data_IF_550801187810
#
_entry.id   IF_550801187810
#
_cell.length_a   1.000
_cell.length_b   1.000
_cell.length_c   1.000
_cell.angle_alpha   90.00
_cell.angle_beta   90.00
_cell.angle_gamma   90.00
#
_symmetry.space_group_name_H-M   'P 1'
#
loop_
_entity.id
_entity.type
_entity.pdbx_description
1 polymer ?
#
# COMPACT_ATOMS: atom_id res chain seq x y z
N UNK A 1 -8.56 2.67 67.54
CA UNK A 1 -7.04 1.88 67.37
C UNK A 1 -7.05 0.64 66.62
N UNK A 2 -6.43 0.85 65.07
CA UNK A 2 -5.41 1.74 64.86
C UNK A 2 -3.73 1.16 64.63
N UNK A 3 -3.79 0.12 63.73
CA UNK A 3 -2.74 0.00 62.94
C UNK A 3 -2.95 0.03 61.08
N UNK A 4 -2.30 1.29 60.70
CA UNK A 4 -1.58 1.65 59.43
C UNK A 4 -0.36 0.62 59.41
N UNK A 5 0.02 -0.18 58.68
CA UNK A 5 1.54 -0.15 58.32
C UNK A 5 1.72 -0.31 56.57
N UNK A 6 2.38 1.31 56.44
CA UNK A 6 2.91 1.63 55.20
C UNK A 6 4.35 0.74 54.74
N UNK A 7 4.57 0.85 53.71
CA UNK A 7 5.87 0.18 52.99
C UNK A 7 6.06 -0.51 51.76
N UNK A 8 5.75 0.38 50.89
CA UNK A 8 6.93 0.72 50.11
C UNK A 8 7.57 -0.11 48.92
N UNK A 9 7.78 -0.03 47.58
CA UNK A 9 7.67 -0.64 46.81
C UNK A 9 7.44 -0.13 45.22
N UNK A 10 7.59 1.34 45.09
CA UNK A 10 7.57 1.74 44.16
C UNK A 10 8.76 1.53 43.10
N UNK A 11 8.00 0.62 42.22
CA UNK A 11 8.91 0.19 40.99
C UNK A 11 8.90 1.26 39.63
N UNK A 12 9.72 2.04 39.94
CA UNK A 12 9.87 3.45 38.62
C UNK A 12 10.48 2.59 37.60
N UNK A 13 9.51 1.71 36.76
CA UNK A 13 10.15 1.41 35.39
C UNK A 13 10.20 3.00 34.50
N UNK A 14 11.76 2.73 34.10
CA UNK A 14 12.14 3.77 33.71
C UNK A 14 11.39 3.89 31.76
N UNK A 15 11.27 4.83 31.33
CA UNK A 15 10.97 4.60 29.80
C UNK A 15 11.74 4.49 28.97
N UNK A 16 11.28 2.99 28.36
CA UNK A 16 11.57 2.63 27.15
C UNK A 16 11.54 4.01 26.30
N UNK A 17 12.83 3.77 25.69
CA UNK A 17 13.47 5.07 24.28
C UNK A 17 13.28 3.25 23.62
N UNK A 18 11.90 3.91 22.84
CA UNK A 18 11.13 3.54 21.28
C UNK A 18 12.03 3.65 20.18
N UNK A 19 13.48 4.39 20.53
CA UNK A 19 14.28 4.80 19.47
C UNK A 19 14.54 2.68 18.82
N UNK A 20 14.35 3.07 17.63
CA UNK A 20 14.52 1.39 16.32
C UNK A 20 16.06 1.49 16.84
N UNK A 21 16.30 -0.42 17.04
CA UNK A 21 17.49 -0.70 16.99
C UNK A 21 18.68 0.27 15.72
N UNK A 22 20.00 0.62 16.25
CA UNK A 22 20.46 1.26 15.11
C UNK A 22 20.66 0.48 13.95
N UNK A 23 20.87 -1.50 14.16
CA UNK A 23 21.13 -2.07 12.67
C UNK A 23 20.06 -2.11 11.92
N UNK A 24 18.25 -1.23 11.97
CA UNK A 24 17.12 -1.96 11.29
C UNK A 24 17.30 0.03 10.35
N UNK A 25 18.31 0.69 10.90
CA UNK A 25 18.05 1.87 9.79
C UNK A 25 18.46 2.01 8.84
N UNK A 26 18.27 2.86 7.73
CA UNK A 26 17.97 3.07 6.08
C UNK A 26 19.85 3.84 6.36
N UNK A 27 20.61 3.34 5.75
CA UNK A 27 21.61 3.86 5.32
C UNK A 27 21.61 4.80 4.43
N UNK A 28 21.23 6.06 4.70
CA UNK A 28 21.43 7.12 3.31
C UNK A 28 22.62 7.34 2.46
N UNK A 29 23.18 7.27 3.22
CA UNK A 29 24.87 7.41 2.54
C UNK A 29 25.37 6.46 1.20
N UNK A 30 24.33 5.25 1.18
CA UNK A 30 24.09 4.57 -0.34
C UNK A 30 23.49 5.18 -0.99
N UNK A 31 22.59 6.00 -0.74
CA UNK A 31 21.71 6.37 -1.67
C UNK A 31 20.60 5.26 -1.82
N UNK A 32 19.77 4.89 -1.24
CA UNK A 32 19.06 3.85 -1.76
C UNK A 32 18.27 3.89 -2.59
N UNK A 33 17.39 3.52 -3.78
CA UNK A 33 16.54 3.41 -4.46
C UNK A 33 15.08 3.31 -4.10
N UNK A 34 14.39 4.78 -3.89
CA UNK A 34 12.93 4.34 -3.18
C UNK A 34 11.74 4.66 -3.87
N UNK A 35 11.06 4.22 -2.74
CA UNK A 35 9.40 3.78 -3.91
C UNK A 35 9.24 4.78 -3.22
N UNK A 36 8.21 5.34 -3.83
CA UNK A 36 6.95 6.74 -3.15
C UNK A 36 5.83 5.63 -3.73
N UNK A 37 4.74 6.84 -2.84
CA UNK A 37 3.70 6.86 -3.50
C UNK A 37 2.85 8.29 -3.70
N UNK A 38 2.21 8.35 -4.66
CA UNK A 38 1.89 9.63 -5.13
C UNK A 38 0.32 9.66 -4.95
N UNK A 39 -0.08 10.85 -4.17
CA UNK A 39 -1.69 10.76 -4.28
C UNK A 39 -1.92 12.19 -3.38
N UNK A 40 -3.45 12.18 -3.61
CA UNK A 40 -4.30 13.42 -3.73
C UNK A 40 -5.07 13.82 -4.94
N UNK A 41 -4.74 15.42 -5.02
CA UNK A 41 -5.62 15.84 -6.16
C UNK A 41 -4.74 16.08 -7.44
N UNK A 42 -5.47 16.21 -8.52
CA UNK A 42 -4.48 16.82 -9.92
C UNK A 42 -3.97 18.07 -9.31
N UNK A 43 -4.44 18.59 -9.03
CA UNK A 43 -3.61 19.84 -8.72
C UNK A 43 -3.18 20.45 -7.90
N UNK A 44 -3.45 19.25 -6.46
CA UNK A 44 -2.27 19.64 -5.41
C UNK A 44 -1.45 17.95 -5.35
N UNK A 45 -1.15 17.51 -6.02
CA UNK A 45 -0.28 15.59 -5.78
C UNK A 45 0.88 16.05 -4.68
N UNK A 46 1.14 15.15 -4.00
CA UNK A 46 1.67 14.72 -2.85
C UNK A 46 2.58 13.56 -3.24
N UNK A 47 4.34 13.53 -2.40
CA UNK A 47 4.99 12.68 -2.42
C UNK A 47 4.96 11.77 -1.47
N UNK A 48 5.08 11.21 -1.13
CA UNK A 48 5.50 9.85 0.47
C UNK A 48 6.29 8.69 0.06
N UNK A 49 7.30 8.65 0.72
CA UNK A 49 7.91 7.52 0.57
C UNK A 49 7.76 6.23 1.04
N UNK A 50 7.93 5.30 0.39
CA UNK A 50 6.78 4.06 1.08
C UNK A 50 7.81 3.34 1.60
N UNK A 51 8.95 2.76 0.87
CA UNK A 51 9.74 1.75 0.96
C UNK A 51 11.29 2.01 0.39
N UNK A 52 12.16 1.79 1.14
CA UNK A 52 13.70 1.08 0.59
C UNK A 52 13.84 -0.08 -0.39
N UNK A 53 14.16 0.18 -1.83
CA UNK A 53 14.46 -0.51 -2.62
C UNK A 53 16.20 -1.12 -2.85
N UNK A 54 16.29 -2.07 -2.15
CA UNK A 54 17.47 -2.99 -1.81
C UNK A 54 17.40 -4.54 -2.66
N UNK A 55 18.10 -4.16 -3.65
CA UNK A 55 17.96 -5.70 -4.79
C UNK A 55 16.52 -6.21 -4.78
N UNK A 56 16.18 -7.27 -5.10
CA UNK A 56 14.99 -7.44 -4.69
C UNK A 56 14.18 -7.93 -3.98
N UNK A 57 14.26 -6.86 -2.95
CA UNK A 57 13.81 -6.30 -1.51
C UNK A 57 13.22 -5.14 -1.37
N UNK A 58 12.15 -5.36 -0.85
CA UNK A 58 11.63 -3.96 -0.57
C UNK A 58 11.59 -3.78 1.05
N UNK A 59 11.99 -2.57 1.57
CA UNK A 59 12.36 -2.85 3.04
C UNK A 59 11.89 -1.41 3.55
N UNK A 60 11.37 -1.57 4.92
CA UNK A 60 11.12 -0.31 5.80
C UNK A 60 11.84 0.63 5.69
N UNK A 61 11.57 1.84 5.74
CA UNK A 61 12.26 3.39 5.90
C UNK A 61 12.23 3.21 7.40
N UNK A 62 12.89 3.37 8.14
CA UNK A 62 13.09 3.47 9.32
C UNK A 62 14.57 4.71 9.41
N UNK A 63 14.33 5.50 10.24
CA UNK A 63 15.07 7.25 10.21
C UNK A 63 14.82 7.63 11.42
N UNK A 64 15.71 8.48 11.94
CA UNK A 64 15.71 9.09 13.60
C UNK A 64 14.82 10.41 12.85
N UNK A 65 15.05 11.35 13.66
CA UNK A 65 14.70 13.11 12.99
C UNK A 65 15.40 13.10 12.29
N UNK A 66 16.89 13.30 12.48
CA UNK A 66 18.09 13.87 11.81
C UNK A 66 18.40 13.45 10.72
N UNK A 67 17.86 11.98 10.27
CA UNK A 67 17.68 10.81 8.96
C UNK A 67 16.53 11.51 8.26
N UNK A 68 15.59 11.91 8.78
CA UNK A 68 14.43 11.87 8.17
C UNK A 68 14.37 13.99 7.48
N UNK A 69 15.16 14.44 7.72
CA UNK A 69 15.35 15.64 7.37
C UNK A 69 16.60 15.61 6.60
N UNK A 70 17.46 14.86 6.03
CA UNK A 70 18.25 13.93 5.25
C UNK A 70 18.15 14.09 4.47
N UNK A 71 16.95 12.99 4.52
CA UNK A 71 16.30 11.79 4.17
C UNK A 71 15.48 13.27 2.75
N UNK A 72 15.33 14.08 3.10
CA UNK A 72 14.06 14.80 2.16
C UNK A 72 15.02 16.04 1.53
N UNK A 73 16.13 16.79 2.22
CA UNK A 73 17.40 17.34 1.67
C UNK A 73 17.67 16.55 0.63
N UNK A 74 17.75 15.35 0.31
CA UNK A 74 18.59 14.08 -0.45
C UNK A 74 17.41 13.73 -1.66
N UNK A 75 15.88 13.14 -1.22
CA UNK A 75 15.16 12.91 -2.12
C UNK A 75 13.86 14.06 -2.22
N UNK A 76 13.80 15.14 -1.72
CA UNK A 76 12.27 15.66 -1.98
C UNK A 76 12.82 17.04 -1.91
N UNK A 77 14.33 17.41 -2.56
CA UNK A 77 14.68 18.73 -2.91
C UNK A 77 13.85 19.62 -4.19
N UNK A 78 13.30 20.14 -4.36
CA UNK A 78 12.85 21.13 -5.39
C UNK A 78 13.98 20.70 -6.61
N UNK A 79 12.74 20.67 -7.91
CA UNK A 79 13.47 20.01 -8.99
C UNK A 79 14.19 18.71 -9.05
N UNK A 80 14.07 17.96 -8.12
CA UNK A 80 14.36 16.31 -8.25
C UNK A 80 13.08 15.48 -9.18
N UNK A 81 13.03 14.90 -9.92
CA UNK A 81 12.10 14.13 -10.78
C UNK A 81 12.48 12.91 -10.47
N UNK A 82 11.11 11.62 -10.51
CA UNK A 82 11.14 10.35 -10.48
C UNK A 82 10.26 10.39 -11.42
N UNK A 83 10.25 8.87 -11.87
CA UNK A 83 9.25 8.14 -13.06
C UNK A 83 8.52 7.41 -12.15
N UNK A 84 7.29 7.75 -12.66
CA UNK A 84 6.21 7.91 -12.32
C UNK A 84 5.38 6.15 -13.54
N UNK A 85 4.75 5.47 -12.68
CA UNK A 85 4.16 4.23 -13.20
C UNK A 85 2.58 4.12 -12.78
N UNK A 86 1.97 3.71 -13.67
CA UNK A 86 0.30 3.10 -13.78
C UNK A 86 0.17 2.05 -14.20
N UNK A 87 -0.30 1.08 -14.22
CA UNK A 87 -1.09 -0.57 -14.57
C UNK A 87 0.35 -0.98 -15.07
N UNK A 88 1.43 -1.26 -14.26
CA UNK A 88 2.41 -1.76 -14.63
C UNK A 88 3.99 -1.40 -15.66
N UNK A 89 3.20 -0.20 -16.40
CA UNK A 89 4.08 0.42 -17.11
C UNK A 89 4.55 2.36 -16.53
N UNK A 90 5.62 2.44 -17.33
CA UNK A 90 5.91 4.07 -17.06
C UNK A 90 4.43 5.19 -17.65
N UNK A 91 4.48 6.14 -16.58
CA UNK A 91 3.34 7.10 -17.13
C UNK A 91 3.80 8.57 -16.64
N UNK A 92 5.33 8.90 -17.12
CA UNK A 92 5.72 9.65 -17.10
C UNK A 92 6.63 10.33 -15.98
N UNK A 93 6.61 11.47 -15.31
CA UNK A 93 7.54 11.78 -14.16
C UNK A 93 6.37 12.99 -12.83
N UNK A 94 6.79 12.76 -11.96
CA UNK A 94 7.09 13.63 -10.87
C UNK A 94 7.67 13.95 -10.26
N UNK A 95 7.63 16.05 -10.62
CA UNK A 95 8.85 16.84 -10.35
C UNK A 95 8.56 17.11 -9.47
N UNK A 96 9.25 17.24 -8.47
CA UNK A 96 9.65 17.88 -6.82
C UNK A 96 8.92 19.70 -6.73
N UNK A 97 8.38 20.14 -6.42
CA UNK A 97 7.83 21.88 -6.71
C UNK A 97 8.33 22.01 -5.40
N UNK A 98 8.12 21.54 -4.09
CA UNK A 98 8.91 21.76 -2.65
C UNK A 98 8.67 20.53 -2.10
N UNK A 99 9.86 20.23 -1.48
CA UNK A 99 10.13 19.10 -0.14
C UNK A 99 9.54 19.97 1.00
N UNK A 100 9.39 18.65 1.99
CA UNK A 100 8.97 19.14 3.82
C UNK A 100 9.44 20.15 3.88
N UNK A 101 10.54 20.73 4.16
CA UNK A 101 11.38 21.63 4.80
C UNK A 101 11.99 22.48 3.73
N UNK A 102 11.60 22.99 2.49
CA UNK A 102 12.01 23.76 1.30
C UNK A 102 11.17 25.16 1.60
N UNK A 103 10.94 25.63 2.94
CA UNK A 103 10.52 27.10 3.03
C UNK A 103 10.59 27.49 4.34
N UNK A 104 9.56 28.37 5.04
CA UNK A 104 9.93 29.16 6.18
C UNK A 104 8.86 28.14 7.13
N UNK A 105 7.58 27.51 6.87
CA UNK A 105 6.94 26.47 7.29
C UNK A 105 7.00 25.19 6.55
N UNK A 106 6.71 23.52 7.40
CA UNK A 106 6.70 22.67 6.56
C UNK A 106 5.37 22.45 5.76
N UNK A 107 5.32 21.46 5.17
CA UNK A 107 4.29 20.92 3.91
C UNK A 107 3.09 20.98 4.64
N UNK A 108 3.38 20.39 5.87
CA UNK A 108 2.03 19.69 6.47
C UNK A 108 2.97 19.94 8.29
N UNK A 109 1.49 19.54 8.93
CA UNK A 109 1.78 19.35 10.54
C UNK A 109 1.00 18.81 10.81
N UNK A 110 1.11 17.35 12.00
CA UNK A 110 0.69 16.73 12.41
C UNK A 110 0.61 16.94 14.00
N UNK A 111 -1.13 17.31 13.94
CA UNK A 111 -1.29 17.12 15.76
C UNK A 111 -0.64 16.63 16.63
N UNK A 112 -0.01 16.71 18.01
CA UNK A 112 1.03 16.02 18.82
C UNK A 112 2.19 15.13 17.62
N UNK A 113 1.90 15.40 16.56
CA UNK A 113 3.61 14.74 16.13
C UNK A 113 4.73 15.89 15.78
N UNK A 114 5.76 15.53 16.28
CA UNK A 114 7.16 16.37 16.60
C UNK A 114 8.35 15.95 15.23
N UNK A 115 8.10 14.49 14.79
CA UNK A 115 9.21 14.25 13.51
C UNK A 115 7.93 13.51 12.79
N UNK A 116 7.44 14.62 11.83
CA UNK A 116 6.52 13.84 10.96
C UNK A 116 7.64 13.81 9.89
N UNK A 117 7.15 11.96 8.88
CA UNK A 117 7.74 11.59 7.73
C UNK A 117 7.14 12.57 6.76
N UNK A 118 8.52 13.21 6.09
CA UNK A 118 8.33 13.90 5.54
C UNK A 118 7.27 13.96 3.99
N UNK A 119 7.07 14.55 3.46
CA UNK A 119 5.80 14.48 2.08
C UNK A 119 6.31 15.62 1.20
N UNK A 120 6.65 15.82 -0.18
CA UNK A 120 6.79 16.92 -1.03
C UNK A 120 5.28 16.77 -2.22
N UNK A 121 5.55 18.72 -2.47
CA UNK A 121 4.46 19.19 -3.13
C UNK A 121 5.19 18.06 -4.42
N UNK A 122 4.13 17.81 -5.31
CA UNK A 122 5.05 17.50 -6.89
C UNK A 122 4.34 18.45 -7.59
N UNK A 123 4.23 18.34 -9.34
CA UNK A 123 4.35 18.62 -10.40
C UNK A 123 4.62 17.83 -11.35
N UNK A 124 3.14 16.84 -11.64
CA UNK A 124 3.75 15.41 -12.37
C UNK A 124 3.45 15.83 -13.54
N UNK A 125 3.97 14.99 -15.32
CA UNK A 125 4.32 15.55 -16.28
C UNK A 125 3.94 14.65 -16.98
N UNK A 126 3.01 13.95 -17.98
CA UNK A 126 3.28 12.29 -18.57
C UNK A 126 1.42 12.84 -19.01
N UNK A 127 0.89 11.69 -19.50
CA UNK A 127 -0.18 11.47 -20.43
C UNK A 127 -1.15 10.81 -19.02
N UNK A 128 -2.21 11.91 -18.69
CA UNK A 128 -2.81 11.53 -17.58
C UNK A 128 -4.50 11.29 -18.14
N UNK A 129 -4.52 10.05 -18.16
CA UNK A 129 -6.02 9.94 -18.62
C UNK A 129 -6.83 9.76 -17.23
N UNK A 130 -7.88 10.56 -17.29
CA UNK A 130 -9.28 10.72 -16.34
C UNK A 130 -8.91 10.92 -14.95
N UNK A 131 -9.69 11.53 -13.84
CA UNK A 131 -9.94 11.37 -12.57
C UNK A 131 -9.16 12.95 -11.86
N UNK A 132 -10.14 12.87 -10.78
CA UNK A 132 -9.58 14.07 -10.05
C UNK A 132 -8.92 13.99 -8.70
N UNK A 133 -8.86 12.49 -8.29
CA UNK A 133 -7.80 11.90 -7.70
C UNK A 133 -6.36 11.43 -8.00
N UNK A 134 -5.62 11.60 -7.40
CA UNK A 134 -4.19 10.47 -8.00
C UNK A 134 -3.89 10.16 -7.37
N UNK A 135 -3.74 8.31 -7.65
CA UNK A 135 -3.11 7.36 -6.61
C UNK A 135 -2.12 6.60 -7.56
N UNK A 136 -0.76 6.99 -7.80
CA UNK A 136 -0.10 6.36 -8.32
C UNK A 136 1.32 5.66 -7.78
N UNK A 137 2.63 5.04 -8.24
CA UNK A 137 3.88 5.03 -7.97
C UNK A 137 4.45 5.78 -8.76
N UNK A 138 5.96 6.36 -7.74
CA UNK A 138 7.27 6.60 -8.14
C UNK A 138 8.16 5.74 -7.80
N UNK A 139 9.19 6.00 -8.55
CA UNK A 139 10.74 5.81 -7.71
C UNK A 139 11.47 6.42 -8.13
N UNK A 140 12.79 6.04 -8.09
CA UNK A 140 14.07 7.14 -8.23
C UNK A 140 14.90 5.76 -8.72
N UNK A 141 14.17 4.35 -9.03
CA UNK A 141 15.08 3.22 -9.94
C UNK A 141 14.07 3.63 -11.25
N UNK A 142 14.61 2.69 -11.88
CA UNK A 142 14.03 2.63 -13.10
C UNK A 142 13.11 1.47 -13.22
N UNK A 143 11.97 0.63 -12.83
CA UNK A 143 11.10 -0.11 -12.47
C UNK A 143 10.42 -0.98 -13.98
N UNK A 144 9.79 -1.93 -13.68
CA UNK A 144 8.85 -2.66 -14.79
C UNK A 144 9.78 -3.12 -15.88
N UNK A 145 8.96 -4.38 -16.24
CA UNK A 145 9.40 -4.85 -17.24
C UNK A 145 7.88 -4.80 -18.42
N UNK A 146 8.42 -3.90 -19.68
CA UNK A 146 7.29 -4.38 -20.75
C UNK A 146 6.65 -5.94 -20.81
N UNK A 147 5.65 -6.15 -20.27
CA UNK A 147 4.71 -7.30 -20.56
C UNK A 147 4.14 -7.01 -21.66
N UNK A 148 4.19 -7.94 -22.51
CA UNK A 148 3.34 -8.60 -23.84
C UNK A 148 1.93 -8.66 -23.00
N UNK A 149 1.22 -7.31 -23.24
CA UNK A 149 -0.61 -7.64 -22.76
C UNK A 149 -1.40 -8.66 -23.41
N UNK A 150 -1.44 -9.86 -23.32
CA UNK A 150 -2.51 -10.92 -23.32
C UNK A 150 -3.71 -9.97 -23.08
N UNK A 151 -5.00 -9.67 -24.12
CA UNK A 151 -6.06 -9.46 -23.65
C UNK A 151 -6.65 -10.27 -23.02
N UNK A 152 -7.26 -9.94 -21.36
CA UNK A 152 -7.92 -10.86 -21.08
C UNK A 152 -9.03 -10.85 -21.60
N UNK A 153 -9.62 -11.89 -22.48
CA UNK A 153 -10.31 -12.13 -23.30
C UNK A 153 -12.20 -12.14 -22.23
N UNK A 154 -12.48 -10.58 -22.89
CA UNK A 154 -13.64 -10.49 -22.18
C UNK A 154 -14.92 -10.46 -21.29
N UNK A 155 -14.93 -12.07 -22.55
CA UNK A 155 -16.10 -12.92 -22.54
C UNK A 155 -16.27 -13.54 -21.63
N UNK A 156 -14.82 -14.08 -21.14
CA UNK A 156 -14.96 -15.00 -20.02
C UNK A 156 -14.41 -14.59 -18.93
N UNK A 157 -14.52 -13.51 -18.57
CA UNK A 157 -13.47 -12.60 -16.71
C UNK A 157 -14.73 -13.04 -15.88
N UNK A 158 -15.96 -12.98 -15.99
CA UNK A 158 -16.98 -12.53 -15.19
C UNK A 158 -17.40 -14.09 -14.75
N UNK A 159 -17.20 -15.10 -15.28
CA UNK A 159 -17.38 -16.43 -14.98
C UNK A 159 -16.29 -16.97 -14.48
N UNK A 160 -14.82 -16.67 -14.60
CA UNK A 160 -13.51 -17.29 -14.43
C UNK A 160 -13.31 -16.47 -12.98
N UNK A 161 -13.84 -14.96 -12.48
CA UNK A 161 -14.09 -14.64 -11.38
C UNK A 161 -14.94 -15.33 -10.39
N UNK A 162 -16.45 -15.74 -11.09
CA UNK A 162 -17.08 -16.49 -10.20
C UNK A 162 -17.06 -17.50 -9.38
N UNK A 163 -16.08 -18.19 -10.71
CA UNK A 163 -15.72 -19.99 -10.19
C UNK A 163 -14.55 -19.26 -8.98
N UNK A 164 -13.31 -18.59 -8.74
CA UNK A 164 -12.21 -18.91 -8.27
C UNK A 164 -12.85 -17.99 -7.02
N UNK A 165 -13.58 -16.54 -7.12
CA UNK A 165 -14.37 -16.77 -5.89
C UNK A 165 -14.90 -17.79 -4.83
N UNK A 166 -15.79 -18.68 -6.38
CA UNK A 166 -16.27 -19.69 -5.44
C UNK A 166 -15.43 -20.71 -4.72
N UNK A 167 -14.75 -20.81 -4.73
CA UNK A 167 -12.81 -21.80 -4.03
C UNK A 167 -12.99 -20.97 -3.16
N UNK A 168 -12.67 -19.27 -2.83
CA UNK A 168 -12.07 -18.95 -2.33
C UNK A 168 -13.25 -18.59 -1.04
N UNK A 169 -14.70 -18.66 -1.34
CA UNK A 169 -15.83 -18.03 -0.47
C UNK A 169 -15.85 -19.04 0.64
N UNK A 170 -16.57 -18.99 1.80
CA UNK A 170 -16.87 -19.65 2.95
C UNK A 170 -18.48 -20.03 2.92
N UNK A 171 -19.22 -20.36 3.58
CA UNK A 171 -20.54 -19.88 4.11
C UNK A 171 -21.00 -18.74 4.74
N UNK A 172 -20.10 -18.16 5.40
CA UNK A 172 -20.29 -17.04 5.82
C UNK A 172 -20.60 -15.91 4.62
N UNK A 173 -20.18 -16.02 3.57
CA UNK A 173 -19.92 -15.20 2.75
C UNK A 173 -20.94 -15.08 1.70
N UNK A 174 -21.10 -16.39 1.49
CA UNK A 174 -21.21 -17.24 -0.09
C UNK A 174 -22.83 -16.92 -0.53
N UNK A 175 -23.71 -16.29 0.51
CA UNK A 175 -25.12 -15.84 0.55
C UNK A 175 -25.43 -14.82 -0.19
N UNK A 176 -24.46 -13.79 0.38
CA UNK A 176 -24.53 -12.10 0.35
C UNK A 176 -23.54 -11.44 -0.53
N UNK A 177 -22.59 -12.50 -1.72
CA UNK A 177 -21.73 -11.90 -2.30
C UNK A 177 -22.37 -11.04 -3.48
N UNK A 178 -23.33 -11.48 -3.74
CA UNK A 178 -24.36 -10.74 -4.71
C UNK A 178 -25.22 -9.51 -4.67
N UNK A 179 -24.59 -9.19 -3.28
CA UNK A 179 -25.62 -7.92 -2.65
C UNK A 179 -24.59 -7.09 -2.24
N UNK A 180 -23.08 -7.06 -2.44
CA UNK A 180 -21.78 -6.34 -2.53
C UNK A 180 -21.44 -5.42 -3.12
N UNK A 181 -21.03 -3.98 -3.00
CA UNK A 181 -20.48 -3.66 -4.53
C UNK A 181 -19.39 -4.29 -5.06
N UNK A 182 -19.09 -4.46 -6.23
CA UNK A 182 -17.99 -5.78 -6.89
C UNK A 182 -17.62 -4.69 -7.85
N UNK A 183 -16.03 -5.26 -8.01
CA UNK A 183 -15.52 -4.92 -9.05
C UNK A 183 -14.36 -6.21 -9.52
N UNK A 184 -14.00 -5.99 -10.71
CA UNK A 184 -12.80 -7.15 -11.19
C UNK A 184 -12.16 -6.70 -12.31
N UNK A 185 -11.16 -6.97 -12.68
CA UNK A 185 -10.04 -6.94 -13.63
C UNK A 185 -9.50 -7.80 -13.64
N UNK A 186 -8.60 -7.93 -15.31
CA UNK A 186 -7.60 -8.69 -15.58
C UNK A 186 -5.96 -7.68 -15.28
N UNK A 187 -5.38 -8.31 -14.72
CA UNK A 187 -3.26 -7.88 -14.94
C UNK A 187 -2.90 -8.41 -15.20
N UNK A 188 -1.76 -8.24 -16.76
CA UNK A 188 -0.68 -8.91 -16.73
C UNK A 188 0.69 -8.90 -16.01
N UNK A 189 0.64 -9.16 -14.97
CA UNK A 189 1.71 -9.58 -13.97
C UNK A 189 2.98 -10.53 -14.11
N UNK A 190 2.78 -11.09 -15.38
CA UNK A 190 3.47 -12.43 -15.34
C UNK A 190 4.07 -13.66 -14.65
N UNK A 191 3.36 -13.71 -13.78
CA UNK A 191 2.67 -14.70 -12.26
C UNK A 191 2.37 -16.47 -13.26
N UNK A 192 1.76 -16.02 -14.39
CA UNK A 192 1.43 -17.36 -15.17
C UNK A 192 1.35 -17.19 -16.86
N UNK A 193 0.77 -18.17 -17.46
CA UNK A 193 0.56 -17.90 -19.21
C UNK A 193 -0.92 -17.22 -19.50
N UNK A 194 -1.04 -16.52 -18.41
CA UNK A 194 -2.97 -15.38 -18.88
C UNK A 194 -2.42 -14.33 -17.92
N UNK A 195 -3.34 -13.36 -18.27
CA UNK A 195 -3.47 -12.23 -17.10
C UNK A 195 -4.10 -12.55 -15.72
N UNK A 196 -3.58 -12.52 -14.24
CA UNK A 196 -3.78 -12.48 -13.30
C UNK A 196 -5.54 -11.55 -13.10
N UNK A 197 -6.22 -12.35 -12.35
CA UNK A 197 -7.31 -11.75 -12.19
C UNK A 197 -7.71 -11.24 -10.94
N UNK A 198 -8.03 -10.19 -10.47
CA UNK A 198 -8.34 -9.19 -9.31
C UNK A 198 -9.40 -8.73 -9.41
N UNK A 199 -9.95 -9.20 -8.25
CA UNK A 199 -11.67 -8.84 -7.92
C UNK A 199 -11.97 -8.45 -6.27
N UNK A 200 -12.83 -7.60 -5.85
CA UNK A 200 -13.04 -7.21 -4.42
C UNK A 200 -14.76 -7.06 -4.78
N UNK A 201 -15.65 -6.98 -3.38
CA UNK A 201 -16.57 -7.25 -2.76
C UNK A 201 -16.22 -6.18 -1.85
N UNK A 202 -16.98 -5.22 -1.54
CA UNK A 202 -17.76 -4.97 -0.25
C UNK A 202 -18.84 -4.52 0.31
N UNK A 203 -19.40 -3.81 1.43
CA UNK A 203 -20.39 -3.83 1.67
C UNK A 203 -20.57 -2.42 1.84
N UNK A 204 -21.38 -1.59 1.80
CA UNK A 204 -21.57 -0.18 1.35
C UNK A 204 -21.40 0.78 2.72
N UNK A 205 -22.13 -0.72 4.07
CA UNK A 205 -21.68 -0.08 5.26
C UNK A 205 -20.24 0.48 5.27
N UNK A 206 -19.29 0.02 4.24
CA UNK A 206 -17.73 0.17 4.78
C UNK A 206 -17.27 1.44 4.29
N UNK A 207 -18.29 2.54 3.02
CA UNK A 207 -17.67 3.33 3.36
C UNK A 207 -19.01 4.64 4.03
N UNK A 208 -20.34 4.19 4.01
CA UNK A 208 -21.11 5.38 4.89
C UNK A 208 -21.28 4.88 6.21
N UNK A 209 -20.95 3.56 6.94
CA UNK A 209 -21.38 3.50 8.36
C UNK A 209 -21.22 4.37 9.26
N UNK A 210 -22.22 4.67 10.05
CA UNK A 210 -21.81 5.68 11.38
C UNK A 210 -21.73 4.94 12.67
N UNK A 211 -20.86 3.75 12.66
CA UNK A 211 -21.18 2.74 14.10
C UNK A 211 -19.93 2.11 13.64
N UNK A 212 -19.10 2.45 14.25
CA UNK A 212 -17.75 1.10 14.48
C UNK A 212 -18.08 -0.67 14.74
N UNK A 213 -19.41 -0.32 15.26
CA UNK A 213 -19.94 -1.47 15.76
C UNK A 213 -20.86 -2.12 15.01
N UNK A 214 -21.21 -1.86 13.47
CA UNK A 214 -22.23 -1.82 12.11
C UNK A 214 -21.39 -3.37 12.01
N UNK A 215 -21.64 -4.43 11.73
CA UNK A 215 -21.40 -5.59 10.91
C UNK A 215 -21.50 -5.09 9.52
N UNK A 216 -20.36 -5.42 8.61
CA UNK A 216 -19.59 -5.42 7.59
C UNK A 216 -18.61 -6.72 7.26
N UNK A 217 -19.12 -6.53 5.88
CA UNK A 217 -18.06 -7.54 4.83
C UNK A 217 -17.18 -7.22 3.92
N UNK A 218 -16.40 -7.85 3.43
CA UNK A 218 -15.42 -7.74 2.50
C UNK A 218 -14.96 -8.76 1.92
N UNK A 219 -14.43 -8.75 0.72
CA UNK A 219 -13.47 -10.21 -0.01
C UNK A 219 -12.83 -9.29 -1.20
N UNK A 220 -11.65 -9.90 -0.93
CA UNK A 220 -10.74 -9.80 -2.21
C UNK A 220 -9.63 -10.84 -2.35
N UNK A 221 -10.25 -11.20 -3.76
CA UNK A 221 -9.60 -12.26 -4.53
C UNK A 221 -8.64 -12.30 -5.62
N UNK A 222 -7.50 -12.93 -5.70
CA UNK A 222 -6.89 -13.08 -6.68
C UNK A 222 -6.47 -14.48 -7.02
N UNK A 223 -6.60 -14.45 -8.46
CA UNK A 223 -6.58 -15.87 -9.19
C UNK A 223 -5.94 -16.34 -10.55
N UNK A 224 -4.84 -16.79 -10.26
CA UNK A 224 -3.95 -17.16 -11.31
C UNK A 224 -4.84 -18.30 -12.51
N UNK A 225 -4.19 -18.44 -13.99
CA UNK A 225 -4.26 -19.75 -14.49
C UNK A 225 -3.39 -20.81 -14.20
N UNK A 226 -4.00 -21.91 -13.71
CA UNK A 226 -2.77 -22.99 -13.56
C UNK A 226 -2.68 -23.93 -14.49
N UNK A 227 -1.82 -24.85 -14.60
CA UNK A 227 -1.19 -25.66 -15.62
C UNK A 227 -2.16 -26.92 -16.46
N UNK A 228 -3.66 -26.56 -15.63
CA UNK A 228 -4.71 -27.42 -16.71
C UNK A 228 -5.36 -26.03 -17.67
N UNK A 229 -5.21 -24.68 -16.96
CA UNK A 229 -5.96 -23.52 -18.14
C UNK A 229 -7.03 -23.57 -17.26
N UNK A 230 -7.36 -23.63 -15.85
CA UNK A 230 -8.68 -23.28 -15.25
C UNK A 230 -7.92 -22.02 -14.18
N UNK A 231 -9.01 -20.58 -13.55
CA UNK A 231 -8.77 -20.04 -12.95
C UNK A 231 -8.31 -20.44 -11.75
N UNK A 232 -7.84 -20.43 -10.67
CA UNK A 232 -7.54 -20.83 -8.93
C UNK A 232 -7.91 -19.66 -8.16
N UNK A 233 -8.25 -19.44 -7.20
CA UNK A 233 -7.77 -18.66 -6.42
C UNK A 233 -6.28 -18.84 -5.98
N UNK A 234 -5.48 -18.17 -5.87
CA UNK A 234 -4.25 -17.68 -5.70
C UNK A 234 -3.57 -17.16 -4.25
N UNK A 235 -4.61 -16.16 -3.55
CA UNK A 235 -4.89 -15.32 -2.46
C UNK A 235 -6.22 -15.02 -2.44
N UNK A 236 -6.51 -14.94 -0.74
CA UNK A 236 -7.65 -14.58 -0.49
C UNK A 236 -8.23 -13.78 0.43
N UNK A 237 -8.35 -12.88 0.32
CA UNK A 237 -8.43 -12.16 1.79
C UNK A 237 -10.21 -11.65 2.15
N UNK A 238 -10.59 -12.10 3.15
CA UNK A 238 -11.55 -12.36 3.29
C UNK A 238 -12.18 -11.97 5.19
N UNK A 239 -13.15 -11.19 5.24
CA UNK A 239 -13.44 -10.35 6.65
C UNK A 239 -14.93 -10.30 6.50
N UNK A 240 -15.71 -10.77 8.09
CA UNK A 240 -16.38 -10.67 8.52
C UNK A 240 -16.74 -10.27 9.67
N UNK A 241 -17.32 -9.24 9.41
CA UNK A 241 -16.87 -8.66 11.23
C UNK A 241 -17.25 -7.09 11.70
N UNK A 242 -17.34 -6.59 12.96
CA UNK A 242 -17.39 -5.33 13.34
C UNK A 242 -16.40 -3.90 12.63
N UNK A 243 -17.05 -3.18 11.96
CA UNK A 243 -16.79 -2.36 11.18
C UNK A 243 -15.29 -1.85 11.66
N UNK A 244 -15.26 -1.07 12.68
CA UNK A 244 -14.11 -0.48 13.46
C UNK A 244 -12.83 -1.31 13.62
N UNK A 245 -13.07 -2.64 13.40
CA UNK A 245 -11.84 -3.94 13.93
C UNK A 245 -11.70 -4.50 11.79
N UNK A 246 -12.43 -4.44 11.56
CA UNK A 246 -12.41 -4.57 9.58
C UNK A 246 -11.49 -4.21 9.07
N UNK A 247 -10.48 -4.73 8.26
CA UNK A 247 -9.28 -4.32 7.24
C UNK A 247 -10.17 -4.74 6.09
N UNK A 248 -10.51 -3.08 4.97
CA UNK A 248 -10.36 -3.44 3.56
C UNK A 248 -9.27 -3.25 2.94
N UNK A 249 -9.34 -4.26 1.98
CA UNK A 249 -8.50 -3.67 0.58
C UNK A 249 -9.11 -3.78 -0.40
N UNK A 250 -8.45 -2.64 -1.50
CA UNK A 250 -9.03 -2.52 -3.14
C UNK A 250 -7.15 -2.83 -3.56
N UNK A 251 -7.83 -2.94 -4.89
CA UNK A 251 -6.15 -2.77 -5.64
C UNK A 251 -5.87 -1.48 -6.44
N UNK A 252 -4.83 -1.29 -5.97
CA UNK A 252 -4.14 0.13 -6.83
C UNK A 252 -3.66 -0.03 -7.88
N UNK A 253 -2.12 -0.76 -7.64
CA UNK A 253 -1.30 -1.05 -9.17
C UNK A 253 -0.75 -2.14 -9.39
N UNK A 254 -0.22 -2.35 -9.73
CA UNK A 254 1.17 -3.68 -10.47
C UNK A 254 2.28 -3.18 -10.78
N UNK A 255 3.41 -3.83 -10.61
CA UNK A 255 4.68 -3.45 -11.26
C UNK A 255 5.82 -3.93 -10.69
N UNK A 256 6.63 -4.65 -11.71
CA UNK A 256 8.07 -5.60 -10.98
C UNK A 256 9.03 -4.58 -10.40
N UNK A 257 8.79 -4.41 -9.09
CA UNK A 257 9.90 -4.01 -7.68
C UNK A 257 10.85 -4.72 -7.48
N UNK A 258 10.85 -6.36 -7.75
CA UNK A 258 12.23 -6.87 -7.57
C UNK A 258 12.73 -6.98 -8.15
N UNK A 259 12.14 -6.68 -9.77
CA UNK A 259 13.26 -7.35 -11.39
C UNK A 259 13.19 -8.95 -11.38
N UNK A 260 12.62 -9.68 -11.09
CA UNK A 260 11.93 -10.86 -11.11
C UNK A 260 11.61 -11.40 -12.35
N UNK A 261 11.28 -10.57 -13.32
CA UNK A 261 9.69 -10.57 -14.08
C UNK A 261 8.52 -10.81 -13.94
N UNK A 262 7.97 -11.03 -12.61
CA UNK A 262 6.97 -10.47 -12.23
C UNK A 262 6.16 -9.92 -11.16
N UNK A 263 5.20 -9.15 -12.16
CA UNK A 263 5.16 -7.74 -11.15
C UNK A 263 4.24 -8.13 -9.42
N UNK A 264 5.05 -7.33 -8.92
CA UNK A 264 4.17 -7.28 -7.66
C UNK A 264 2.47 -6.47 -7.53
N UNK A 265 1.65 -7.15 -6.61
CA UNK A 265 0.21 -6.88 -7.10
C UNK A 265 0.55 -5.72 -5.58
N UNK A 266 0.35 -3.86 -6.00
CA UNK A 266 0.16 -3.15 -4.95
C UNK A 266 -1.74 -3.28 -4.47
N UNK A 267 -2.23 -3.13 -3.18
CA UNK A 267 -3.16 -2.93 -2.33
C UNK A 267 -3.11 -2.04 -1.93
N UNK A 268 -3.98 -1.10 -1.73
CA UNK A 268 -4.35 -0.04 -0.74
C UNK A 268 -5.32 -0.58 0.08
N UNK A 269 -4.90 -0.81 1.84
CA UNK A 269 -5.47 -1.55 3.03
C UNK A 269 -6.12 0.03 4.07
N UNK A 270 -6.98 -0.24 4.46
CA UNK A 270 -7.70 0.45 5.44
C UNK A 270 -8.70 -0.01 6.56
N UNK A 271 -9.14 0.80 7.20
CA UNK A 271 -9.75 0.35 8.58
C UNK A 271 -11.11 1.64 8.36
N UNK A 272 -12.04 1.47 9.31
CA UNK A 272 -13.15 2.99 9.70
C UNK A 272 -12.26 3.75 10.75
N UNK A 273 -12.61 4.73 9.78
CA UNK A 273 -11.78 5.75 10.86
C UNK A 273 -10.60 5.91 10.91
N UNK A 274 -9.72 4.95 10.68
CA UNK A 274 -8.47 4.48 10.49
C UNK A 274 -7.78 5.29 9.03
N UNK A 275 -6.10 4.98 9.61
CA UNK A 275 -4.98 5.37 8.39
C UNK A 275 -4.92 4.01 7.31
N UNK A 276 -4.63 4.60 5.74
CA UNK A 276 -4.77 3.82 4.97
C UNK A 276 -3.15 3.33 4.92
N UNK A 277 -2.80 2.09 4.32
CA UNK A 277 -1.58 1.97 3.98
C UNK A 277 -1.36 0.83 2.90
N UNK A 278 0.12 0.76 2.29
CA UNK A 278 0.21 -0.03 1.40
C UNK A 278 0.42 -1.25 1.61
N UNK A 279 -0.38 -2.43 0.97
CA UNK A 279 0.35 -3.34 1.02
C UNK A 279 0.68 -3.97 -0.45
N UNK A 280 1.69 -5.06 -0.50
CA UNK A 280 2.48 -5.45 -1.60
C UNK A 280 2.79 -7.02 -1.40
N UNK A 281 2.07 -7.46 -2.75
CA UNK A 281 1.92 -9.34 -2.51
C UNK A 281 3.14 -9.59 -3.88
N UNK A 282 3.49 -10.37 -3.42
CA UNK A 282 4.90 -10.88 -4.31
C UNK A 282 4.10 -12.47 -4.53
N UNK A 283 4.66 -13.07 -5.87
CA UNK A 283 4.09 -14.19 -6.14
C UNK A 283 5.14 -15.35 -5.93
N UNK A 284 4.82 -16.18 -4.82
CA UNK A 284 6.14 -17.21 -4.91
C UNK A 284 5.37 -18.46 -4.56
N UNK A 285 5.75 -19.41 -5.22
CA UNK A 285 5.58 -21.14 -5.44
C UNK A 285 4.21 -21.01 -5.41
N UNK A 286 3.66 -20.35 -6.15
CA UNK A 286 2.14 -20.68 -7.06
C UNK A 286 1.08 -19.91 -6.74
N UNK A 287 1.45 -19.02 -5.40
CA UNK A 287 0.69 -18.12 -4.53
C UNK A 287 1.10 -16.50 -4.42
N UNK A 288 0.26 -15.75 -4.28
CA UNK A 288 -0.02 -14.16 -3.89
C UNK A 288 0.40 -14.47 -2.07
N UNK A 289 1.35 -13.74 -1.94
CA UNK A 289 1.94 -13.06 -0.08
C UNK A 289 2.29 -12.30 -0.31
N UNK A 290 1.72 -11.30 1.03
CA UNK A 290 2.10 -9.91 1.54
C UNK A 290 3.77 -10.34 1.73
N UNK A 291 4.62 -9.59 1.18
CA UNK A 291 6.12 -9.63 0.75
C UNK A 291 6.04 -7.85 1.64
N UNK A 292 5.19 -7.15 1.47
CA UNK A 292 5.38 -5.97 2.59
C UNK A 292 4.10 -5.21 2.71
N UNK A 293 4.38 -4.69 4.16
CA UNK A 293 3.43 -3.32 4.47
C UNK A 293 3.56 -2.03 5.13
N UNK A 294 3.56 -0.75 4.31
CA UNK A 294 3.94 0.26 4.38
C UNK A 294 3.21 0.36 5.63
N UNK A 295 4.14 1.54 6.62
CA UNK A 295 3.57 2.28 7.89
C UNK A 295 2.55 2.84 7.87
N UNK A 296 1.33 2.75 8.68
CA UNK A 296 0.38 3.35 8.52
C UNK A 296 0.18 4.81 9.36
N UNK A 297 1.48 4.74 10.28
CA UNK A 297 1.45 5.83 11.08
C UNK A 297 2.74 6.78 10.19
N UNK A 298 2.70 8.45 10.56
CA UNK A 298 3.53 9.31 9.77
C UNK A 298 3.99 10.23 11.09
N UNK A 299 3.99 9.62 12.10
CA UNK A 299 5.30 10.54 13.22
C UNK A 299 5.75 9.28 13.42
N UNK A 300 7.39 9.95 13.37
CA UNK A 300 8.36 8.89 14.40
C UNK A 300 7.66 9.21 15.91
N UNK A 301 8.13 8.30 16.64
CA UNK A 301 7.93 7.83 17.79
C UNK A 301 9.58 7.90 18.53
#
# INVERSE_FOLDING_TARGET
MGNRSSGAGQADDAGSSDAPPLADMLDLTQRPNILFQVFGTRDQPRLLPVAALSGAQLKPIVLDADGWRRFDAMYMRKGKSYTLYRDGNTDGTAQIVRGMWDGNEPVYELANCKNPIPLAMVKLEGDRAGGFAVEMLASSAQLGWQHAAQPAQSANLAESMRRATAEAVDAAMNPVLDSLESRALAIPTGAGPAPTLVAWWIDSVATSGSSPKAMTRHMFVIADKDATGTYRATFAHKVFGPLGETEFRRYLDHLDLTGDGVDEIILEGWRFGGKTYLAILGFKAGKWEEIFRSRSDWCVG
#
